data_IF_654665139739
#
_entry.id   IF_654665139739
#
_cell.length_a   1.000
_cell.length_b   1.000
_cell.length_c   1.000
_cell.angle_alpha   90.00
_cell.angle_beta   90.00
_cell.angle_gamma   90.00
#
_symmetry.space_group_name_H-M   'P 1'
#
loop_
_entity.id
_entity.type
_entity.pdbx_description
1 polymer ?
#
# COMPACT_ATOMS: atom_id res chain seq x y z
N UNK A 1 10.28 81.05 -15.49
CA UNK A 1 11.63 80.37 -16.08
C UNK A 1 10.99 78.98 -14.93
N UNK A 2 11.00 77.68 -15.74
CA UNK A 2 9.48 76.25 -15.01
C UNK A 2 10.17 75.96 -13.54
N UNK A 3 9.28 75.44 -12.74
CA UNK A 3 9.05 74.81 -11.73
C UNK A 3 9.51 73.26 -12.63
N UNK A 4 10.78 72.85 -11.38
CA UNK A 4 10.63 70.86 -11.17
C UNK A 4 10.58 70.47 -9.69
N UNK A 5 9.83 69.64 -9.45
CA UNK A 5 9.51 69.16 -8.49
C UNK A 5 10.08 67.79 -8.18
N UNK A 6 11.16 67.88 -7.79
CA UNK A 6 11.62 66.51 -7.45
C UNK A 6 10.69 65.48 -6.71
N UNK A 7 10.72 64.48 -7.65
CA UNK A 7 9.70 63.17 -6.77
C UNK A 7 10.72 62.45 -6.20
N UNK A 8 10.14 62.34 -5.20
CA UNK A 8 10.54 61.24 -4.12
C UNK A 8 10.74 59.91 -4.94
N UNK A 9 11.85 59.31 -4.45
CA UNK A 9 11.63 57.73 -5.22
C UNK A 9 10.70 57.44 -4.31
N UNK A 10 10.38 55.98 -4.64
CA UNK A 10 9.23 54.84 -4.12
C UNK A 10 10.37 54.25 -2.66
N UNK A 11 10.40 54.00 -1.83
CA UNK A 11 10.52 53.09 -0.99
C UNK A 11 10.80 51.75 -1.42
N UNK A 12 11.89 51.05 -1.74
CA UNK A 12 11.79 49.57 -1.50
C UNK A 12 10.74 48.40 -0.88
N UNK A 13 9.97 48.23 -1.80
CA UNK A 13 8.71 47.23 -1.49
C UNK A 13 9.56 46.39 -0.94
N UNK A 14 9.85 45.75 0.47
CA UNK A 14 10.57 44.44 1.15
C UNK A 14 9.13 43.41 0.67
N UNK A 15 9.60 42.97 -0.12
CA UNK A 15 8.99 40.98 -0.51
C UNK A 15 9.20 40.79 0.49
N UNK A 16 9.32 40.78 1.86
CA UNK A 16 9.21 39.21 3.12
C UNK A 16 8.36 39.29 4.28
N UNK A 17 8.22 38.27 4.21
CA UNK A 17 7.16 38.12 5.32
C UNK A 17 6.08 36.94 5.25
N UNK A 18 6.83 35.81 5.73
CA UNK A 18 6.35 34.86 6.17
C UNK A 18 4.78 34.77 5.63
N UNK A 19 4.41 33.75 4.78
CA UNK A 19 2.95 33.48 4.67
C UNK A 19 2.28 32.40 5.81
N UNK A 20 1.69 33.27 6.88
CA UNK A 20 1.36 32.71 8.17
C UNK A 20 0.06 31.92 7.13
N UNK A 21 0.17 30.73 7.20
CA UNK A 21 -0.27 29.21 6.93
C UNK A 21 -1.61 30.23 7.94
N UNK A 22 -2.62 29.59 7.87
CA UNK A 22 -3.86 30.30 8.01
C UNK A 22 -4.01 28.86 9.49
N UNK A 23 -4.42 29.55 10.40
CA UNK A 23 -4.41 28.21 11.68
C UNK A 23 -4.94 27.38 11.47
N UNK A 24 -6.89 27.73 11.01
CA UNK A 24 -7.73 26.70 10.51
C UNK A 24 -7.01 25.85 8.85
N UNK A 25 -6.19 26.55 8.52
CA UNK A 25 -5.90 25.39 7.45
C UNK A 25 -4.42 24.33 8.21
N UNK A 26 -3.74 24.97 9.07
CA UNK A 26 -2.84 24.12 9.79
C UNK A 26 -3.47 22.79 10.00
N UNK A 27 -4.68 23.29 11.50
CA UNK A 27 -6.01 22.24 11.62
C UNK A 27 -6.14 21.58 10.80
N UNK A 28 -6.78 22.07 9.40
CA UNK A 28 -7.44 21.06 8.62
C UNK A 28 -5.99 19.87 7.96
N UNK A 29 -4.97 20.67 7.87
CA UNK A 29 -3.69 19.49 7.60
C UNK A 29 -3.26 18.76 8.59
N UNK A 30 -3.58 19.08 9.89
CA UNK A 30 -3.50 17.94 11.15
C UNK A 30 -4.33 16.91 10.76
N UNK A 31 -5.90 17.26 10.62
CA UNK A 31 -6.40 16.28 10.55
C UNK A 31 -6.60 15.48 9.39
N UNK A 32 -6.16 16.35 8.17
CA UNK A 32 -5.77 14.96 7.28
C UNK A 32 -4.88 13.92 7.26
N UNK A 33 -3.34 14.50 7.95
CA UNK A 33 -2.56 13.32 7.94
C UNK A 33 -3.12 12.66 8.68
N UNK A 34 -3.53 12.73 9.64
CA UNK A 34 -4.40 11.68 10.76
C UNK A 34 -5.10 10.57 9.97
N UNK A 35 -6.09 11.21 9.28
CA UNK A 35 -6.69 10.75 8.30
C UNK A 35 -6.08 9.44 7.48
N UNK A 36 -4.59 9.90 6.57
CA UNK A 36 -3.87 9.07 6.11
C UNK A 36 -3.23 8.29 7.16
N UNK A 37 -2.87 8.38 7.91
CA UNK A 37 -2.16 7.68 8.92
C UNK A 37 -3.33 6.49 9.14
N UNK A 38 -4.72 6.83 9.32
CA UNK A 38 -5.84 5.82 9.28
C UNK A 38 -5.38 4.94 7.99
N UNK A 39 -5.72 5.57 6.99
CA UNK A 39 -6.08 5.07 5.44
C UNK A 39 -4.36 3.85 5.15
N UNK A 40 -3.08 4.26 5.75
CA UNK A 40 -2.42 3.50 5.30
C UNK A 40 -2.48 2.29 6.07
N UNK A 41 -2.82 2.19 7.51
CA UNK A 41 -3.78 1.09 9.00
C UNK A 41 -5.16 0.50 7.84
N UNK A 42 -5.19 0.85 6.91
CA UNK A 42 -6.62 0.42 6.67
C UNK A 42 -7.47 -0.01 7.13
N UNK A 43 -7.69 1.42 8.05
CA UNK A 43 -8.75 1.20 9.04
C UNK A 43 -9.82 2.35 8.24
N UNK A 44 -10.20 2.17 6.99
CA UNK A 44 -10.73 2.83 5.51
C UNK A 44 -11.87 3.32 6.42
N UNK A 45 -12.94 2.40 7.61
CA UNK A 45 -14.19 3.59 8.01
C UNK A 45 -13.82 4.39 9.04
N UNK A 46 -12.41 4.28 9.50
CA UNK A 46 -12.44 5.59 10.77
C UNK A 46 -11.50 6.85 9.76
N UNK A 47 -10.95 6.13 8.78
CA UNK A 47 -10.04 7.34 7.63
C UNK A 47 -11.47 7.94 7.06
N UNK A 48 -12.59 7.25 6.36
CA UNK A 48 -13.13 8.13 6.13
C UNK A 48 -13.95 8.72 7.14
N UNK A 49 -14.54 8.81 8.04
CA UNK A 49 -14.89 9.71 9.28
C UNK A 49 -13.82 11.16 9.36
N UNK A 50 -12.35 10.44 9.86
CA UNK A 50 -11.83 11.76 9.52
C UNK A 50 -11.82 12.30 8.26
N UNK A 51 -11.61 12.25 7.18
CA UNK A 51 -11.80 12.95 5.98
C UNK A 51 -12.80 13.57 5.43
N UNK A 52 -14.23 12.92 6.14
CA UNK A 52 -15.15 13.75 6.11
C UNK A 52 -14.97 15.21 6.63
N UNK A 53 -13.96 15.34 8.06
CA UNK A 53 -14.19 16.17 8.28
C UNK A 53 -12.89 17.33 7.91
N UNK A 54 -12.34 16.99 6.97
CA UNK A 54 -11.45 17.33 6.26
C UNK A 54 -11.79 18.53 5.06
N UNK A 55 -13.39 17.75 4.83
CA UNK A 55 -14.19 18.63 4.02
C UNK A 55 -14.73 20.42 4.50
N UNK A 56 -14.59 19.96 5.92
CA UNK A 56 -15.57 21.32 6.33
C UNK A 56 -14.50 22.34 6.27
N UNK A 57 -13.01 22.37 6.23
CA UNK A 57 -12.10 22.93 6.14
C UNK A 57 -11.79 24.28 4.94
N UNK A 58 -11.05 25.34 5.83
CA UNK A 58 -10.83 26.45 4.49
C UNK A 58 -10.09 26.26 2.92
N UNK A 59 -9.11 24.98 3.19
CA UNK A 59 -8.72 24.59 2.08
C UNK A 59 -9.17 23.68 0.79
N UNK A 60 -9.15 24.19 0.05
CA UNK A 60 -10.38 23.71 -1.26
C UNK A 60 -9.15 22.24 -1.99
N UNK A 61 -8.39 22.78 -1.76
CA UNK A 61 -7.42 21.59 -1.87
C UNK A 61 -6.92 20.59 -1.00
N UNK A 62 -6.67 20.73 0.26
CA UNK A 62 -6.97 19.41 0.96
C UNK A 62 -8.51 19.29 1.05
N UNK A 63 -9.73 19.63 0.70
CA UNK A 63 -10.77 18.96 0.53
C UNK A 63 -10.80 17.81 -1.28
N UNK A 64 -10.06 18.60 -1.82
CA UNK A 64 -10.23 18.31 -3.18
C UNK A 64 -9.70 16.58 -2.90
N UNK A 65 -8.14 16.57 -2.01
CA UNK A 65 -7.83 15.39 -1.85
C UNK A 65 -8.51 14.52 -0.83
N UNK A 66 -9.14 14.96 0.16
CA UNK A 66 -9.71 14.13 1.11
C UNK A 66 -11.01 13.32 0.32
N UNK A 67 -11.63 14.42 -0.79
CA UNK A 67 -12.50 13.32 -1.76
C UNK A 67 -12.23 12.49 -2.53
N UNK A 68 -10.94 12.30 -2.97
CA UNK A 68 -10.21 11.15 -3.78
C UNK A 68 -9.97 9.89 -2.75
N UNK A 69 -9.41 10.50 -1.36
CA UNK A 69 -9.25 9.42 -0.46
C UNK A 69 -10.61 8.82 -0.31
N UNK A 70 -11.96 9.44 0.25
CA UNK A 70 -12.74 9.16 0.73
C UNK A 70 -13.62 7.93 -0.17
N UNK A 71 -13.52 8.45 -1.51
CA UNK A 71 -13.66 7.76 -2.64
C UNK A 71 -12.75 6.20 -2.82
N UNK A 72 -11.60 6.13 -2.36
CA UNK A 72 -10.61 4.73 -2.39
C UNK A 72 -11.34 4.06 -1.37
N UNK A 73 -11.41 4.76 -0.24
CA UNK A 73 -11.91 4.14 0.97
C UNK A 73 -13.36 3.38 0.80
N UNK A 74 -14.12 3.88 0.72
CA UNK A 74 -15.68 3.15 0.04
C UNK A 74 -15.30 2.08 -0.56
N UNK A 75 -14.68 2.61 -1.87
CA UNK A 75 -14.18 1.05 -3.01
C UNK A 75 -13.81 -0.17 -1.98
N UNK A 76 -12.81 0.04 -1.36
CA UNK A 76 -12.10 -0.84 -0.25
C UNK A 76 -13.08 -1.74 0.63
N UNK A 77 -13.90 -0.57 0.86
CA UNK A 77 -14.56 -1.14 2.17
C UNK A 77 -16.23 -1.72 1.03
N UNK A 78 -16.72 -1.62 -0.09
CA UNK A 78 -17.58 -2.47 -0.65
C UNK A 78 -17.24 -3.64 -0.80
N UNK A 79 -18.17 -4.97 -0.38
CA UNK A 79 -18.06 -5.87 -0.32
C UNK A 79 -17.86 -6.73 -2.02
N UNK A 80 -17.30 -7.47 -2.19
CA UNK A 80 -16.68 -7.95 -3.40
C UNK A 80 -18.33 -8.83 -3.36
N UNK A 81 -19.13 -8.99 -4.55
CA UNK A 81 -20.17 -9.70 -4.52
C UNK A 81 -19.68 -10.85 -4.50
N UNK A 82 -20.78 -11.17 -3.45
CA UNK A 82 -20.89 -12.94 -3.33
C UNK A 82 -20.57 -14.19 -3.69
N UNK A 83 -19.43 -14.33 -4.53
CA UNK A 83 -18.80 -15.22 -5.08
C UNK A 83 -18.43 -16.72 -3.81
N UNK A 84 -19.32 -17.26 -3.39
CA UNK A 84 -19.45 -18.30 -2.90
C UNK A 84 -18.64 -19.41 -3.64
N UNK A 85 -16.59 -19.12 -3.30
CA UNK A 85 -15.73 -20.11 -3.57
C UNK A 85 -15.89 -21.57 -3.10
N UNK A 86 -16.00 -22.49 -3.71
CA UNK A 86 -16.13 -24.04 -3.63
C UNK A 86 -14.67 -24.70 -4.14
N UNK A 87 -14.09 -24.32 -4.60
CA UNK A 87 -12.93 -25.11 -5.28
C UNK A 87 -11.84 -24.19 -4.84
N UNK A 88 -10.37 -25.11 -4.54
CA UNK A 88 -9.19 -24.52 -4.50
C UNK A 88 -8.99 -22.95 -5.23
N UNK A 89 -8.97 -23.16 -6.40
CA UNK A 89 -8.95 -22.36 -7.64
C UNK A 89 -9.83 -20.85 -7.26
N UNK A 90 -11.13 -21.08 -7.19
CA UNK A 90 -11.83 -19.80 -7.06
C UNK A 90 -11.66 -19.24 -5.66
N UNK A 91 -11.29 -19.58 -4.32
CA UNK A 91 -11.11 -19.46 -3.31
C UNK A 91 -9.48 -18.89 -3.58
N UNK A 92 -8.46 -19.40 -4.80
CA UNK A 92 -6.83 -18.64 -4.68
C UNK A 92 -7.60 -17.55 -5.21
N UNK A 93 -8.00 -17.72 -6.42
CA UNK A 93 -8.79 -16.01 -7.28
C UNK A 93 -9.04 -14.88 -6.24
N UNK A 94 -10.32 -15.21 -5.59
CA UNK A 94 -10.64 -14.79 -4.54
C UNK A 94 -9.43 -13.96 -3.69
N UNK A 95 -8.67 -14.69 -3.14
CA UNK A 95 -7.35 -14.58 -2.41
C UNK A 95 -6.77 -13.34 -2.94
N UNK A 96 -6.24 -13.47 -4.57
CA UNK A 96 -5.19 -12.62 -4.97
C UNK A 96 -6.27 -11.66 -4.90
N UNK A 97 -7.81 -11.47 -5.43
CA UNK A 97 -8.58 -10.54 -5.93
C UNK A 97 -8.34 -9.63 -4.55
N UNK A 98 -8.25 -9.99 -3.18
CA UNK A 98 -8.54 -9.76 -1.97
C UNK A 98 -6.64 -8.78 -1.82
N UNK A 99 -5.82 -9.42 -2.15
CA UNK A 99 -4.64 -8.83 -1.85
C UNK A 99 -4.75 -7.49 -3.07
N UNK A 100 -4.96 -7.74 -4.16
CA UNK A 100 -4.41 -6.70 -5.49
C UNK A 100 -5.52 -5.45 -4.66
N UNK A 101 -7.04 -5.52 -3.78
CA UNK A 101 -7.61 -4.85 -2.96
C UNK A 101 -7.17 -4.53 -1.69
N UNK A 102 -5.68 -4.92 -1.25
CA UNK A 102 -5.45 -4.53 0.00
C UNK A 102 -5.95 -5.34 1.40
N UNK A 103 -7.03 -5.58 0.87
CA UNK A 103 -8.11 -6.77 1.99
C UNK A 103 -7.36 -7.74 2.33
N UNK A 104 -6.09 -7.48 3.52
CA UNK A 104 -5.65 -8.80 3.60
C UNK A 104 -6.08 -10.01 4.68
N UNK A 105 -7.20 -9.76 5.77
CA UNK A 105 -7.75 -10.77 6.12
C UNK A 105 -8.73 -11.29 5.15
N UNK A 106 -9.51 -10.83 4.37
CA UNK A 106 -10.28 -11.73 3.27
C UNK A 106 -9.13 -12.09 2.69
N UNK A 107 -8.28 -11.83 1.89
CA UNK A 107 -7.01 -12.83 1.36
C UNK A 107 -6.78 -13.82 2.06
N UNK A 108 -5.73 -13.60 3.70
CA UNK A 108 -5.63 -14.74 4.12
C UNK A 108 -7.18 -15.66 3.93
N UNK A 109 -7.96 -15.62 4.55
CA UNK A 109 -9.24 -16.30 5.18
C UNK A 109 -9.67 -16.96 3.67
N UNK A 110 -9.59 -16.30 2.23
CA UNK A 110 -9.31 -17.21 1.25
C UNK A 110 -8.16 -18.04 0.25
N UNK A 111 -7.40 -17.63 0.84
CA UNK A 111 -5.86 -18.38 0.52
C UNK A 111 -5.84 -19.47 1.34
N UNK A 112 -6.12 -19.27 2.68
CA UNK A 112 -6.01 -20.62 3.69
C UNK A 112 -7.03 -21.36 3.45
N UNK A 113 -8.26 -21.49 3.36
CA UNK A 113 -9.49 -22.38 2.66
C UNK A 113 -8.76 -22.68 1.15
N UNK A 114 -8.03 -22.14 0.43
CA UNK A 114 -7.41 -22.81 -0.75
C UNK A 114 -6.36 -23.77 -0.61
N UNK A 115 -5.83 -23.47 -0.09
CA UNK A 115 -4.26 -24.16 0.27
C UNK A 115 -4.65 -25.66 1.58
N UNK A 116 -6.01 -25.30 2.13
CA UNK A 116 -6.53 -26.44 2.91
C UNK A 116 -7.31 -27.74 2.02
N UNK A 117 -8.04 -26.75 0.76
CA UNK A 117 -8.14 -28.08 -0.18
C UNK A 117 -7.15 -28.41 -1.58
N UNK A 118 -6.28 -27.51 -1.62
CA UNK A 118 -5.00 -28.07 -2.56
C UNK A 118 -3.55 -27.39 -1.64
N UNK A 119 -3.47 -28.58 -0.73
CA UNK A 119 -2.17 -28.29 0.35
C UNK A 119 -0.70 -28.84 -0.54
N UNK A 120 -0.77 -28.96 -1.69
CA UNK A 120 0.47 -28.95 -2.67
C UNK A 120 -0.07 -28.30 -3.76
N UNK A 121 -0.66 -27.29 -3.96
CA UNK A 121 -0.81 -26.40 -4.78
C UNK A 121 0.44 -25.57 -4.66
N UNK A 122 1.36 -25.30 -5.61
CA UNK A 122 2.75 -24.19 -5.77
C UNK A 122 2.25 -22.71 -5.17
N UNK A 123 1.33 -22.05 -6.41
CA UNK A 123 0.91 -21.05 -7.07
C UNK A 123 -0.25 -20.76 -5.81
N UNK A 124 -0.84 -21.33 -4.74
CA UNK A 124 -1.88 -21.80 -3.78
C UNK A 124 -0.66 -21.20 -2.45
N UNK A 125 0.64 -21.92 -2.24
CA UNK A 125 1.50 -21.36 -1.16
C UNK A 125 2.47 -20.35 -1.35
N UNK A 126 2.72 -20.33 -2.86
CA UNK A 126 3.62 -18.82 -3.07
C UNK A 126 2.82 -17.58 -3.13
N UNK A 127 1.27 -17.80 -3.20
CA UNK A 127 0.39 -16.29 -2.60
C UNK A 127 0.23 -16.39 -1.77
N UNK A 128 0.25 -17.45 -0.58
CA UNK A 128 0.58 -17.31 0.85
C UNK A 128 1.56 -16.61 1.44
N UNK A 129 2.91 -16.89 0.74
CA UNK A 129 4.11 -16.17 1.11
C UNK A 129 4.14 -14.51 0.26
N UNK A 130 3.76 -14.59 -0.54
CA UNK A 130 3.41 -12.89 -0.99
C UNK A 130 2.89 -12.41 -0.20
N UNK A 131 1.72 -12.93 0.44
CA UNK A 131 0.46 -12.13 1.57
C UNK A 131 1.40 -12.12 2.75
N UNK A 132 2.13 -13.06 3.06
CA UNK A 132 2.94 -12.95 4.29
C UNK A 132 4.03 -11.34 4.69
N UNK A 133 4.20 -11.64 3.55
CA UNK A 133 5.88 -10.47 3.16
C UNK A 133 5.01 -9.08 3.11
N UNK A 134 3.73 -8.78 2.52
CA UNK A 134 3.09 -8.15 2.25
C UNK A 134 2.19 -7.83 3.83
N UNK A 135 2.39 -8.61 4.61
CA UNK A 135 1.45 -8.84 5.89
C UNK A 135 2.77 -8.05 6.89
N UNK A 136 4.35 -8.19 6.76
CA UNK A 136 5.11 -7.83 7.58
C UNK A 136 5.87 -9.04 8.12
N UNK A 137 5.08 -10.12 7.77
CA UNK A 137 5.33 -12.00 8.48
C UNK A 137 7.09 -12.49 7.80
N UNK A 138 7.87 -11.68 7.76
CA UNK A 138 8.91 -12.23 6.71
C UNK A 138 9.82 -13.47 6.89
N UNK A 139 9.38 -13.96 8.28
CA UNK A 139 9.68 -15.23 8.41
C UNK A 139 8.61 -16.56 7.87
N UNK A 140 7.61 -16.40 7.92
CA UNK A 140 6.63 -16.64 7.11
C UNK A 140 6.10 -16.44 5.45
N UNK A 141 7.05 -15.89 5.30
CA UNK A 141 7.29 -15.18 3.80
C UNK A 141 7.83 -16.46 3.24
N UNK A 142 9.05 -16.67 3.75
CA UNK A 142 10.28 -17.09 3.47
C UNK A 142 10.51 -19.04 3.42
N UNK A 143 9.63 -19.05 4.36
CA UNK A 143 9.27 -20.95 4.84
C UNK A 143 8.44 -21.39 3.34
N UNK A 144 7.22 -20.50 3.40
CA UNK A 144 6.19 -20.73 1.98
C UNK A 144 6.91 -20.49 0.80
N UNK A 145 7.61 -19.21 0.84
CA UNK A 145 8.19 -19.30 -0.47
C UNK A 145 9.50 -20.48 -1.08
N UNK A 146 10.05 -21.14 0.20
CA UNK A 146 10.45 -22.33 -0.05
C UNK A 146 9.95 -23.44 -0.35
N UNK A 147 8.77 -23.56 0.53
CA UNK A 147 7.62 -24.92 -0.24
C UNK A 147 7.80 -24.85 -1.75
N UNK A 148 6.88 -23.09 -1.32
CA UNK A 148 6.64 -23.30 -3.53
C UNK A 148 7.44 -23.89 -4.35
N UNK A 149 8.83 -23.46 -4.01
CA UNK A 149 10.16 -23.51 -4.60
C UNK A 149 10.32 -24.94 -5.10
N UNK A 150 10.92 -24.96 -3.55
CA UNK A 150 10.57 -27.38 -3.68
C UNK A 150 8.93 -27.91 -4.45
N UNK A 151 8.18 -27.47 -4.36
CA UNK A 151 7.27 -28.04 -5.21
C UNK A 151 7.15 -27.95 -6.70
N UNK A 152 7.38 -26.36 -7.30
CA UNK A 152 7.75 -26.39 -8.88
C UNK A 152 9.24 -25.24 -8.52
N UNK A 153 10.11 -25.74 -8.97
CA UNK A 153 11.76 -24.80 -9.38
C UNK A 153 11.11 -23.48 -9.70
N UNK A 154 10.17 -23.16 -11.01
CA UNK A 154 10.22 -21.83 -12.10
C UNK A 154 10.14 -20.92 -10.73
N UNK A 155 9.27 -21.01 -9.66
CA UNK A 155 8.51 -19.83 -8.83
C UNK A 155 9.72 -19.38 -8.39
N UNK A 156 11.10 -19.61 -8.20
CA UNK A 156 12.45 -18.81 -8.07
C UNK A 156 12.50 -17.84 -9.12
N UNK A 157 12.17 -17.74 -10.52
CA UNK A 157 12.17 -17.00 -11.55
C UNK A 157 10.89 -16.08 -11.23
N UNK A 158 10.00 -16.46 -10.89
CA UNK A 158 8.79 -15.45 -10.22
C UNK A 158 9.02 -14.27 -9.21
N UNK A 159 9.46 -14.94 -8.29
CA UNK A 159 9.66 -14.44 -6.91
C UNK A 159 11.15 -13.30 -7.15
N UNK A 160 11.95 -13.03 -8.04
CA UNK A 160 12.82 -12.77 -8.14
C UNK A 160 12.42 -11.64 -9.44
N UNK A 161 10.95 -11.31 -9.63
CA UNK A 161 10.67 -9.93 -10.16
C UNK A 161 8.91 -9.73 -10.06
N UNK A 162 8.79 -10.06 -8.52
CA UNK A 162 7.70 -10.06 -7.99
C UNK A 162 8.05 -9.01 -6.98
N UNK A 163 6.73 -7.83 -7.20
CA UNK A 163 6.70 -6.68 -5.99
C UNK A 163 6.30 -6.82 -4.86
N UNK A 164 5.71 -7.80 -4.65
CA UNK A 164 5.51 -8.67 -3.58
C UNK A 164 6.38 -9.01 -2.50
N UNK A 165 7.24 -9.86 -2.92
CA UNK A 165 8.26 -9.54 -2.19
C UNK A 165 9.21 -8.28 -1.62
N UNK A 166 9.13 -7.25 -2.16
CA UNK A 166 10.20 -6.23 -2.21
C UNK A 166 10.30 -5.93 -0.90
N UNK A 167 9.81 -6.25 0.06
CA UNK A 167 10.13 -6.32 1.76
C UNK A 167 11.32 -7.32 1.76
N UNK A 168 11.46 -8.23 1.21
CA UNK A 168 12.53 -9.45 1.61
C UNK A 168 13.44 -9.17 0.48
N UNK A 169 14.38 -8.36 -0.10
CA UNK A 169 15.23 -7.55 -0.79
C UNK A 169 15.98 -7.65 -0.58
N UNK A 170 15.93 -6.90 1.13
CA UNK A 170 17.65 -6.82 1.33
C UNK A 170 17.66 -8.13 2.43
N UNK A 171 17.13 -9.19 2.46
CA UNK A 171 17.04 -10.23 3.44
C UNK A 171 17.67 -11.03 2.82
N UNK A 172 19.23 -11.36 3.12
CA UNK A 172 20.32 -12.54 2.89
C UNK A 172 19.73 -14.06 2.44
N UNK A 173 18.87 -14.15 3.10
CA UNK A 173 17.89 -15.60 2.89
C UNK A 173 16.99 -15.74 2.09
N UNK A 174 16.79 -14.53 1.94
CA UNK A 174 15.80 -14.40 0.26
C UNK A 174 16.64 -14.54 -0.96
N UNK A 175 17.84 -13.64 -0.86
CA UNK A 175 18.22 -13.89 -2.20
C UNK A 175 19.27 -15.32 -2.52
N UNK A 176 19.56 -16.16 -1.18
CA UNK A 176 20.04 -17.38 -0.80
C UNK A 176 19.35 -18.27 -1.97
N UNK A 177 17.60 -18.18 -1.40
CA UNK A 177 16.55 -19.43 -1.95
C UNK A 177 16.52 -19.29 -2.93
N UNK A 178 16.45 -17.31 -3.67
CA UNK A 178 16.34 -17.66 -5.23
C UNK A 178 17.46 -17.78 -6.04
N UNK A 179 18.76 -17.30 -5.52
CA UNK A 179 19.86 -18.26 -6.12
C UNK A 179 20.51 -19.02 -5.47
N UNK A 180 20.06 -20.32 -5.20
CA UNK A 180 21.04 -21.14 -4.29
C UNK A 180 22.28 -21.32 -5.21
N UNK A 181 23.77 -21.09 -4.33
CA UNK A 181 25.14 -21.64 -4.94
C UNK A 181 24.61 -23.34 -6.11
N UNK A 182 25.27 -23.23 -6.91
CA UNK A 182 25.34 -24.24 -7.90
C UNK A 182 26.08 -25.30 -7.46
N UNK A 183 25.68 -26.52 -6.45
CA UNK A 183 26.05 -27.16 -6.13
C UNK A 183 27.40 -27.66 -7.05
N UNK A 184 28.39 -27.52 -6.49
CA UNK A 184 29.70 -27.80 -7.23
C UNK A 184 30.16 -28.32 -8.52
N UNK A 185 30.01 -28.29 -9.45
CA UNK A 185 30.22 -28.71 -10.69
C UNK A 185 31.95 -28.51 -11.10
N UNK A 186 32.36 -29.07 -10.08
CA UNK A 186 33.80 -29.02 -10.12
C UNK A 186 34.58 -30.48 -9.75
N UNK A 187 33.95 -31.40 -10.22
CA UNK A 187 35.29 -32.83 -10.29
C UNK A 187 34.71 -33.60 -11.23
#
# INVERSE_FOLDING_TARGET
>A
MKKRKGLMAPAPVQRGGVELVNPLVQAQMKTYDEALALFHQQKYSKAKQELEKVLEGPSKELADRARMHIKIAEQRMKPTSEQNPKTAEEHYQRGVTMMNLGRWDEARESLDKARKLAPKADHIIYAVAALDCLTGEADAALANLKIAIELRSANRFHARNDEDFAFLQEDPRFTELLYPEKDGLGA
#
